data_IF_729811431755
#
_entry.id   IF_729811431755
#
_cell.length_a   1.000
_cell.length_b   1.000
_cell.length_c   1.000
_cell.angle_alpha   90.00
_cell.angle_beta   90.00
_cell.angle_gamma   90.00
#
_symmetry.space_group_name_H-M   'P 1'
#
loop_
_entity.id
_entity.type
_entity.pdbx_description
1 polymer ?
#
# COMPACT_ATOMS: atom_id res chain seq x y z
N UNK A 1 -19.65 26.49 -2.17
CA UNK A 1 -19.54 25.69 -3.00
C UNK A 1 -19.05 25.38 -4.40
N UNK A 2 -18.00 24.94 -4.92
CA UNK A 2 -17.30 24.61 -5.91
C UNK A 2 -18.07 24.31 -7.39
N UNK A 3 -17.92 25.02 -8.40
CA UNK A 3 -18.66 25.00 -9.55
C UNK A 3 -17.98 24.12 -10.51
N UNK A 4 -16.87 23.78 -10.03
CA UNK A 4 -15.63 23.31 -11.48
C UNK A 4 -16.25 22.04 -11.57
N UNK A 5 -16.41 21.39 -12.94
CA UNK A 5 -16.91 20.19 -12.85
C UNK A 5 -15.50 19.15 -13.57
N UNK A 6 -13.97 19.81 -12.69
CA UNK A 6 -12.82 18.94 -12.70
C UNK A 6 -13.28 18.23 -11.55
N UNK A 7 -12.53 16.86 -11.76
CA UNK A 7 -12.41 15.69 -11.07
C UNK A 7 -11.07 16.23 -9.80
N UNK A 8 -11.13 16.32 -8.53
CA UNK A 8 -10.27 16.43 -7.56
C UNK A 8 -9.47 15.83 -6.88
N UNK A 9 -8.23 15.71 -7.47
CA UNK A 9 -6.91 15.23 -6.92
C UNK A 9 -6.66 15.38 -5.58
N UNK A 10 -6.63 14.45 -5.10
CA UNK A 10 -6.18 14.54 -3.10
C UNK A 10 -4.45 13.97 -3.09
N UNK A 11 -4.17 15.24 -3.20
CA UNK A 11 -2.54 14.72 -2.02
C UNK A 11 -2.40 15.03 -0.88
N UNK A 12 -2.22 14.10 -0.05
CA UNK A 12 -2.27 13.80 1.26
C UNK A 12 -0.62 13.76 1.69
N UNK A 13 -0.36 14.41 2.82
CA UNK A 13 0.77 14.71 3.28
C UNK A 13 1.09 14.24 4.65
N UNK A 14 1.11 12.88 4.77
CA UNK A 14 1.24 12.10 6.07
C UNK A 14 1.84 12.55 7.58
N UNK A 15 3.18 13.16 6.99
CA UNK A 15 3.49 13.89 8.25
C UNK A 15 3.00 15.69 8.90
N UNK A 16 2.17 15.99 7.84
CA UNK A 16 1.40 17.18 8.88
C UNK A 16 0.07 16.48 8.87
N UNK A 17 -0.44 15.27 8.39
CA UNK A 17 -1.67 15.21 8.34
C UNK A 17 -2.89 15.85 7.44
N UNK A 18 -2.07 16.89 6.69
CA UNK A 18 -2.60 17.22 5.57
C UNK A 18 -3.59 17.16 4.69
N UNK A 19 -4.65 17.14 3.73
CA UNK A 19 -4.95 16.86 2.40
C UNK A 19 -5.16 17.88 1.80
N UNK A 20 -4.67 18.00 0.42
CA UNK A 20 -4.91 19.26 -0.47
C UNK A 20 -5.16 18.68 -1.70
N UNK A 21 -6.42 19.45 -1.81
CA UNK A 21 -7.32 18.74 -3.10
C UNK A 21 -7.29 20.03 -4.27
N UNK A 22 -6.97 19.36 -5.30
CA UNK A 22 -7.07 20.40 -6.79
C UNK A 22 -7.29 20.04 -7.95
N UNK A 23 -8.44 20.07 -8.86
CA UNK A 23 -8.69 19.74 -10.07
C UNK A 23 -8.54 20.12 -11.10
N UNK A 24 -8.02 19.29 -12.50
CA UNK A 24 -7.95 20.07 -13.32
C UNK A 24 -9.12 21.04 -13.65
N UNK A 25 -8.98 22.38 -14.03
CA UNK A 25 -9.64 23.59 -14.12
C UNK A 25 -9.82 24.34 -13.26
N UNK A 26 -9.48 23.69 -12.27
CA UNK A 26 -9.79 24.84 -10.80
C UNK A 26 -8.36 25.99 -11.21
N UNK A 27 -8.50 26.89 -10.19
CA UNK A 27 -7.84 28.28 -10.21
C UNK A 27 -7.44 28.17 -8.77
N UNK A 28 -8.10 27.40 -7.87
CA UNK A 28 -8.04 27.00 -6.27
C UNK A 28 -7.39 25.54 -5.85
N UNK A 29 -6.52 25.56 -4.97
CA UNK A 29 -5.87 24.31 -4.13
C UNK A 29 -6.65 24.74 -2.33
N UNK A 30 -7.73 23.67 -2.35
CA UNK A 30 -8.07 23.79 -1.04
C UNK A 30 -7.09 22.81 -0.05
N UNK A 31 -7.25 23.05 1.38
CA UNK A 31 -6.40 22.08 1.94
C UNK A 31 -7.36 22.07 3.47
N UNK A 32 -7.42 21.21 3.85
CA UNK A 32 -7.86 20.64 5.40
C UNK A 32 -6.72 19.65 5.89
N UNK A 33 -7.28 19.58 7.57
CA UNK A 33 -6.34 18.76 8.82
C UNK A 33 -7.11 17.98 9.14
N UNK A 34 -6.67 16.70 9.07
CA UNK A 34 -7.39 15.55 9.47
C UNK A 34 -6.29 15.09 10.67
N UNK A 35 -7.76 14.87 11.39
CA UNK A 35 -7.31 14.82 13.18
C UNK A 35 -8.14 13.84 13.53
N UNK A 36 -7.79 13.20 14.47
CA UNK A 36 -8.29 12.13 15.57
C UNK A 36 -9.81 12.18 16.42
N UNK A 37 -10.12 13.90 16.43
CA UNK A 37 -10.87 14.52 16.50
C UNK A 37 -12.25 15.30 15.82
N UNK A 38 -13.80 15.22 16.45
CA UNK A 38 -14.94 15.34 15.24
C UNK A 38 -14.92 16.50 15.49
N UNK A 39 -14.76 17.90 13.77
CA UNK A 39 -15.61 16.72 12.64
C UNK A 39 -14.54 15.92 11.64
N UNK A 40 -13.73 15.51 12.42
CA UNK A 40 -11.97 14.84 11.83
C UNK A 40 -11.49 15.15 10.84
N UNK A 41 -12.50 16.00 9.79
CA UNK A 41 -11.60 17.24 8.69
C UNK A 41 -11.64 18.30 9.17
N UNK A 42 -10.85 19.01 9.15
CA UNK A 42 -10.87 20.59 8.92
C UNK A 42 -10.24 21.32 8.15
N UNK A 43 -11.05 22.11 7.35
CA UNK A 43 -11.14 22.89 6.96
C UNK A 43 -9.88 24.35 7.40
N UNK A 44 -8.67 24.28 6.82
CA UNK A 44 -7.83 25.02 6.89
C UNK A 44 -8.01 26.46 6.01
N UNK A 45 -7.75 26.85 4.77
CA UNK A 45 -8.10 27.29 3.96
C UNK A 45 -7.68 26.96 2.68
N UNK A 46 -7.72 28.24 1.14
CA UNK A 46 -7.96 27.74 -0.16
C UNK A 46 -6.72 29.11 -0.21
N UNK A 47 -5.81 28.59 -1.19
CA UNK A 47 -4.44 29.21 -2.12
C UNK A 47 -5.65 28.91 -3.37
N UNK A 48 -5.90 30.47 -3.67
CA UNK A 48 -6.73 31.18 -5.11
C UNK A 48 -5.87 31.47 -6.13
N UNK A 49 -6.07 31.52 -7.35
CA UNK A 49 -5.06 32.41 -8.57
C UNK A 49 -6.06 32.51 -9.84
N UNK A 50 -5.66 33.37 -10.61
CA UNK A 50 -6.31 33.32 -11.92
C UNK A 50 -6.65 32.73 -13.04
N UNK A 51 -5.69 31.92 -13.09
CA UNK A 51 -5.17 30.88 -14.13
C UNK A 51 -5.97 29.62 -13.84
N UNK A 52 -6.07 29.26 -14.83
CA UNK A 52 -6.96 27.24 -14.14
C UNK A 52 -5.89 26.37 -14.68
N UNK A 53 -5.56 25.36 -13.72
CA UNK A 53 -4.18 24.34 -13.61
C UNK A 53 -5.26 23.46 -14.61
N UNK A 54 -3.65 23.44 -15.84
CA UNK A 54 -3.56 22.29 -16.51
C UNK A 54 -3.65 20.88 -15.86
N UNK A 55 -2.55 20.57 -15.10
CA UNK A 55 -2.09 19.54 -14.43
C UNK A 55 -1.59 20.02 -13.02
N UNK A 56 -1.11 18.87 -11.99
CA UNK A 56 -0.73 19.43 -10.82
C UNK A 56 0.42 18.11 -10.62
N UNK A 57 1.82 18.58 -9.75
CA UNK A 57 2.98 17.89 -9.60
C UNK A 57 2.94 18.23 -8.08
N UNK A 58 3.47 17.49 -7.55
CA UNK A 58 3.78 17.57 -5.65
C UNK A 58 5.12 17.54 -5.33
N UNK A 59 5.84 18.10 -4.37
CA UNK A 59 7.56 17.70 -4.54
C UNK A 59 7.09 17.05 -2.78
N UNK A 60 8.40 15.34 -3.07
CA UNK A 60 8.34 14.77 -2.19
C UNK A 60 9.17 15.91 -0.91
N UNK A 61 8.59 15.61 0.49
CA UNK A 61 9.29 15.88 1.70
C UNK A 61 11.05 16.11 1.55
N UNK A 62 11.66 15.03 0.77
CA UNK A 62 12.98 15.85 0.84
C UNK A 62 13.45 16.58 -0.25
N UNK A 63 12.53 17.26 -1.00
CA UNK A 63 12.92 18.38 -1.76
C UNK A 63 12.26 19.54 -1.58
N UNK A 64 11.82 19.62 -0.30
CA UNK A 64 11.53 20.96 0.30
C UNK A 64 13.20 21.93 0.93
N UNK A 65 12.55 23.04 0.96
CA UNK A 65 13.22 23.88 2.16
C UNK A 65 13.02 23.76 3.55
N UNK A 66 13.36 23.55 4.65
CA UNK A 66 12.89 23.48 5.50
C UNK A 66 13.42 24.94 6.01
N UNK A 67 14.22 25.05 5.98
CA UNK A 67 14.85 26.18 6.05
C UNK A 67 13.95 27.69 6.30
N UNK A 68 12.67 27.36 5.45
CA UNK A 68 12.14 28.54 5.57
C UNK A 68 10.68 27.97 5.58
N UNK A 69 10.45 26.73 6.08
CA UNK A 69 9.34 25.90 7.00
C UNK A 69 8.56 25.93 5.56
N UNK A 70 8.66 25.54 4.52
CA UNK A 70 8.45 25.08 2.97
C UNK A 70 8.03 23.41 4.14
N UNK A 71 6.04 23.38 3.88
CA UNK A 71 5.63 22.11 4.41
C UNK A 71 5.13 21.89 2.86
N UNK A 72 4.78 22.19 1.70
CA UNK A 72 4.53 21.53 0.96
C UNK A 72 5.18 22.26 -0.48
N UNK A 73 5.02 21.99 -1.76
CA UNK A 73 6.07 22.59 -3.01
C UNK A 73 4.80 22.01 -4.18
N UNK A 74 4.30 22.70 -4.76
CA UNK A 74 3.18 22.32 -5.42
C UNK A 74 3.80 22.91 -6.93
N UNK A 75 3.76 22.12 -8.50
CA UNK A 75 4.43 22.56 -9.45
C UNK A 75 3.30 22.55 -10.16
N UNK A 76 2.44 23.77 -10.32
CA UNK A 76 0.89 24.02 -10.93
C UNK A 76 1.42 24.04 -12.71
N UNK A 77 0.87 23.34 -13.48
CA UNK A 77 0.83 23.73 -14.76
C UNK A 77 -0.64 24.13 -15.33
N UNK A 78 0.25 25.29 -16.10
CA UNK A 78 -0.49 25.77 -16.99
C UNK A 78 -0.46 25.38 -18.65
N UNK A 79 -1.11 26.17 -19.36
CA UNK A 79 -1.01 26.25 -20.96
C UNK A 79 0.11 26.38 -21.42
N UNK A 80 1.10 26.74 -21.20
CA UNK A 80 2.64 26.99 -21.56
C UNK A 80 3.88 27.02 -20.17
N UNK A 81 3.56 26.97 -19.16
CA UNK A 81 4.43 27.27 -18.24
C UNK A 81 3.88 26.27 -16.91
N UNK A 82 5.18 26.15 -15.89
CA UNK A 82 4.84 25.06 -14.91
C UNK A 82 5.60 26.21 -14.08
N UNK A 83 4.75 26.41 -12.87
CA UNK A 83 4.82 27.50 -11.91
C UNK A 83 4.51 26.74 -10.38
N UNK A 84 5.67 27.17 -9.80
CA UNK A 84 6.15 26.27 -8.28
C UNK A 84 4.92 27.24 -7.37
N UNK A 85 4.44 26.51 -6.58
CA UNK A 85 3.05 26.96 -5.18
C UNK A 85 3.83 26.58 -3.98
N UNK A 86 4.53 27.57 -3.37
CA UNK A 86 4.80 27.46 -2.07
C UNK A 86 3.82 27.09 -0.93
N UNK A 87 3.88 26.06 -0.35
CA UNK A 87 2.54 26.11 1.18
C UNK A 87 4.06 26.38 2.23
N UNK A 88 3.75 27.58 3.01
CA UNK A 88 4.74 27.72 4.17
C UNK A 88 3.76 28.00 5.43
N UNK A 89 4.21 27.34 6.40
CA UNK A 89 3.96 27.41 7.67
C UNK A 89 4.62 28.95 8.34
N UNK A 90 4.03 29.61 8.27
CA UNK A 90 4.46 31.12 8.85
C UNK A 90 5.03 30.85 10.57
N UNK A 91 6.47 30.72 10.85
CA UNK A 91 7.15 31.03 12.07
C UNK A 91 8.48 31.98 11.78
N UNK A 92 8.80 32.57 13.45
CA UNK A 92 9.75 33.37 13.76
C UNK A 92 10.88 32.90 14.08
N UNK A 93 11.23 31.61 13.41
CA UNK A 93 13.12 31.05 13.91
C UNK A 93 13.13 30.42 12.93
N UNK A 94 14.83 31.15 12.70
CA UNK A 94 15.54 30.42 11.91
C UNK A 94 16.13 29.07 12.48
N UNK A 95 15.36 28.02 13.14
CA UNK A 95 16.01 26.74 14.01
C UNK A 95 15.00 26.32 13.21
N UNK A 96 15.57 24.88 12.99
CA UNK A 96 15.07 23.55 12.46
C UNK A 96 13.73 23.38 13.17
N UNK A 97 12.41 23.24 12.45
CA UNK A 97 11.48 22.80 13.19
C UNK A 97 11.02 21.57 13.28
N UNK A 98 11.38 20.77 14.48
CA UNK A 98 11.13 19.05 14.65
C UNK A 98 9.54 18.91 14.37
N UNK A 99 8.70 19.90 14.65
CA UNK A 99 7.50 19.42 14.60
C UNK A 99 6.87 19.55 13.53
N UNK A 100 7.51 20.57 12.51
CA UNK A 100 6.59 20.14 10.87
C UNK A 100 7.49 19.23 10.41
N UNK A 101 8.84 18.75 10.39
CA UNK A 101 9.22 17.81 9.66
C UNK A 101 10.00 16.54 10.87
N UNK A 102 8.57 15.55 11.20
CA UNK A 102 9.47 14.26 11.79
C UNK A 102 9.84 13.53 10.65
N UNK A 103 10.77 12.30 11.22
CA UNK A 103 11.39 11.58 10.09
C UNK A 103 10.10 11.09 9.07
N UNK A 104 10.82 11.42 7.89
CA UNK A 104 10.15 11.05 6.63
C UNK A 104 10.37 9.62 5.65
N UNK A 105 9.70 9.43 5.11
CA UNK A 105 10.31 8.03 4.20
C UNK A 105 11.18 8.45 3.22
N UNK A 106 12.21 7.57 3.49
CA UNK A 106 13.66 8.20 2.83
C UNK A 106 13.40 7.37 1.79
N UNK A 107 14.63 7.38 1.03
CA UNK A 107 14.94 6.51 -0.78
C UNK A 107 15.16 5.11 -0.46
N UNK A 108 15.28 4.66 0.28
CA UNK A 108 16.02 3.27 0.78
C UNK A 108 14.71 2.05 0.86
N UNK A 109 14.22 1.28 0.13
CA UNK A 109 14.01 0.35 0.62
C UNK A 109 13.63 -0.39 1.73
N UNK A 110 12.80 -0.41 2.31
CA UNK A 110 12.39 -1.67 3.40
C UNK A 110 12.46 -2.76 2.97
N UNK A 111 11.77 -3.56 2.04
CA UNK A 111 11.97 -4.79 1.44
C UNK A 111 12.18 -4.83 -0.29
N UNK A 112 13.18 -6.13 -0.28
CA UNK A 112 13.13 -6.21 -1.50
C UNK A 112 12.18 -7.23 -2.05
N UNK A 113 11.53 -6.89 -3.28
CA UNK A 113 10.33 -7.19 -4.25
C UNK A 113 9.90 -8.47 -4.24
N UNK A 114 10.89 -9.91 -3.88
CA UNK A 114 10.59 -11.03 -3.58
C UNK A 114 10.52 -11.66 -2.10
N UNK A 115 10.54 -10.59 -1.32
CA UNK A 115 10.22 -10.33 0.89
C UNK A 115 9.03 -9.84 0.44
N UNK A 116 8.47 -8.68 -0.11
CA UNK A 116 7.32 -8.36 -0.01
C UNK A 116 6.40 -9.58 -0.99
N UNK A 117 6.89 -9.94 -1.81
CA UNK A 117 5.72 -11.21 -2.67
C UNK A 117 6.27 -12.25 -1.52
N UNK A 118 6.47 -12.76 -0.80
CA UNK A 118 6.21 -13.40 0.44
C UNK A 118 5.69 -13.64 1.14
N UNK A 119 5.31 -11.79 1.15
CA UNK A 119 3.97 -11.72 2.20
C UNK A 119 4.98 -11.18 3.46
N UNK A 120 6.17 -10.46 3.15
CA UNK A 120 6.48 -9.58 4.38
C UNK A 120 6.13 -8.06 4.18
N UNK A 121 5.87 -7.69 5.60
CA UNK A 121 5.22 -6.22 5.79
C UNK A 121 6.46 -5.79 6.26
N UNK A 122 6.82 -4.06 6.09
CA UNK A 122 7.74 -3.49 6.36
C UNK A 122 7.32 -1.76 6.44
N UNK A 123 7.87 -1.12 7.58
CA UNK A 123 7.89 -0.11 7.72
C UNK A 123 8.92 0.75 6.94
N UNK A 124 8.68 1.73 6.49
CA UNK A 124 9.36 2.36 5.31
C UNK A 124 10.86 3.21 5.81
N UNK A 125 11.64 3.13 5.54
CA UNK A 125 12.92 3.42 6.29
C UNK A 125 13.04 5.16 6.58
N UNK A 126 12.55 5.30 7.40
CA UNK A 126 12.65 6.72 8.11
C UNK A 126 13.59 7.41 7.81
N UNK A 127 13.96 8.85 6.85
CA UNK A 127 15.35 9.95 7.51
C UNK A 127 14.89 11.32 8.14
N UNK A 128 15.49 11.64 8.98
CA UNK A 128 15.15 13.26 9.69
C UNK A 128 15.77 13.92 8.20
N UNK A 129 15.14 15.07 8.12
CA UNK A 129 15.14 15.93 7.03
C UNK A 129 16.16 17.22 7.51
N UNK A 130 16.68 17.40 9.03
CA UNK A 130 17.26 18.22 9.50
C UNK A 130 18.89 18.25 8.76
N UNK A 131 19.36 17.18 8.19
CA UNK A 131 20.61 16.67 7.67
C UNK A 131 20.41 17.62 5.77
N UNK A 132 19.77 18.05 5.78
CA UNK A 132 19.30 18.17 4.39
C UNK A 132 19.45 17.08 3.57
N UNK A 133 19.48 17.25 2.24
CA UNK A 133 19.31 16.46 1.02
C UNK A 133 20.79 15.49 1.24
N UNK A 134 20.12 14.16 1.56
CA UNK A 134 21.43 13.25 1.50
C UNK A 134 21.08 12.30 0.16
N UNK A 135 22.10 12.08 -0.87
CA UNK A 135 21.93 11.51 -2.05
C UNK A 135 21.67 10.35 -2.17
N UNK A 136 20.58 9.35 -2.97
CA UNK A 136 20.87 7.97 -2.68
C UNK A 136 22.40 7.33 -3.38
N UNK A 137 22.33 5.85 -2.30
CA UNK A 137 23.47 5.66 -3.10
C UNK A 137 23.31 4.90 -4.21
N UNK A 138 24.01 5.18 -5.18
CA UNK A 138 24.51 4.98 -6.63
C UNK A 138 23.90 3.39 -7.16
N UNK A 139 22.85 3.00 -6.79
CA UNK A 139 21.85 1.64 -7.38
C UNK A 139 21.85 2.21 -8.85
N UNK A 140 22.63 1.35 -9.65
CA UNK A 140 22.40 1.02 -11.24
C UNK A 140 21.05 0.49 -11.18
N UNK A 141 19.94 0.64 -11.72
CA UNK A 141 18.60 0.03 -11.90
C UNK A 141 19.37 -1.21 -12.76
N UNK A 142 20.03 -2.30 -12.54
CA UNK A 142 19.82 -3.64 -13.11
C UNK A 142 18.88 -4.27 -13.81
N UNK A 143 18.13 -4.29 -15.03
CA UNK A 143 17.16 -5.72 -15.32
C UNK A 143 17.72 -6.68 -15.66
N UNK A 144 17.43 -7.52 -14.50
CA UNK A 144 17.63 -9.21 -14.90
C UNK A 144 16.20 -9.80 -15.37
N UNK A 145 16.68 -10.16 -16.95
CA UNK A 145 15.12 -10.52 -17.27
C UNK A 145 15.82 -12.03 -16.79
N UNK A 146 15.34 -12.42 -16.33
CA UNK A 146 15.00 -13.95 -16.34
C UNK A 146 14.35 -14.34 -17.63
N UNK A 147 14.96 -15.13 -18.06
CA UNK A 147 14.06 -15.93 -19.31
C UNK A 147 13.08 -17.28 -18.53
N UNK A 148 11.92 -16.70 -18.85
CA UNK A 148 10.83 -18.03 -18.42
C UNK A 148 11.12 -19.42 -19.22
N UNK A 149 11.64 -19.26 -20.40
CA UNK A 149 11.40 -19.85 -21.27
C UNK A 149 12.68 -20.53 -21.20
N UNK A 150 13.88 -20.51 -20.65
CA UNK A 150 15.15 -21.41 -20.17
C UNK A 150 14.82 -22.95 -19.56
N UNK A 151 13.96 -23.00 -18.56
CA UNK A 151 13.56 -24.15 -18.04
C UNK A 151 12.54 -24.68 -18.74
N UNK A 152 12.65 -25.09 -20.27
CA UNK A 152 11.89 -26.12 -20.93
C UNK A 152 12.92 -27.18 -20.80
N UNK A 153 12.23 -28.68 -20.13
CA UNK A 153 12.67 -29.81 -20.16
C UNK A 153 12.83 -29.99 -21.90
N UNK A 154 13.58 -31.30 -22.42
CA UNK A 154 13.80 -31.76 -23.65
C UNK A 154 12.33 -32.12 -23.98
N UNK A 155 11.96 -31.65 -25.10
CA UNK A 155 10.65 -31.77 -25.29
C UNK A 155 10.53 -33.43 -25.48
N UNK A 156 9.99 -34.70 -24.55
CA UNK A 156 9.80 -35.57 -25.14
C UNK A 156 8.43 -35.82 -25.97
N UNK A 157 8.13 -37.02 -26.51
CA UNK A 157 7.00 -37.20 -27.67
C UNK A 157 5.62 -37.24 -26.72
N UNK A 158 5.09 -35.90 -27.55
CA UNK A 158 4.14 -35.44 -27.36
C UNK A 158 2.50 -36.59 -27.02
N UNK A 159 2.17 -35.88 -25.81
CA UNK A 159 0.71 -36.55 -25.36
C UNK A 159 -0.37 -35.30 -24.77
N UNK A 160 -1.27 -34.88 -25.49
CA UNK A 160 -1.93 -34.22 -24.93
C UNK A 160 -2.79 -34.48 -23.82
N UNK A 161 -2.51 -33.54 -22.62
CA UNK A 161 -3.50 -33.39 -21.90
C UNK A 161 -3.51 -31.99 -21.00
N UNK A 162 -4.21 -30.87 -21.17
CA UNK A 162 -4.35 -29.71 -20.56
C UNK A 162 -4.54 -30.16 -19.40
N UNK A 163 -3.46 -29.14 -18.31
CA UNK A 163 -3.71 -28.71 -17.01
C UNK A 163 -3.32 -27.61 -16.64
N UNK A 164 -4.01 -26.91 -16.41
CA UNK A 164 -3.58 -25.54 -15.49
C UNK A 164 -2.74 -26.13 -14.25
N UNK A 165 -1.37 -25.35 -14.32
CA UNK A 165 0.33 -25.62 -13.74
C UNK A 165 0.10 -24.37 -12.28
N UNK A 166 -0.83 -24.90 -11.62
CA UNK A 166 -0.27 -24.19 -9.55
C UNK A 166 0.97 -24.94 -9.29
N UNK A 167 1.88 -24.21 -8.91
CA UNK A 167 2.63 -24.47 -8.30
C UNK A 167 3.18 -25.55 -7.27
N UNK A 168 2.53 -26.61 -7.03
CA UNK A 168 2.05 -27.39 -6.09
C UNK A 168 3.98 -28.12 -5.87
N UNK A 169 4.30 -28.34 -4.50
CA UNK A 169 5.58 -29.06 -4.80
C UNK A 169 5.08 -30.64 -4.55
N UNK A 170 5.62 -31.40 -5.15
CA UNK A 170 5.19 -32.97 -5.21
C UNK A 170 5.02 -33.65 -3.73
N UNK A 171 6.58 -32.89 -2.70
CA UNK A 171 6.39 -33.86 -1.75
C UNK A 171 4.80 -33.18 -0.38
N UNK A 172 4.67 -31.48 -1.07
CA UNK A 172 2.89 -31.29 -0.26
C UNK A 172 2.14 -31.99 -1.08
N UNK A 173 2.12 -32.74 -2.24
CA UNK A 173 0.91 -33.03 -2.24
C UNK A 173 0.85 -34.44 -1.89
N UNK A 174 1.29 -35.17 -1.96
CA UNK A 174 1.72 -36.32 -0.92
C UNK A 174 1.59 -36.29 0.39
N UNK A 175 1.94 -35.19 1.28
CA UNK A 175 1.50 -35.05 2.36
C UNK A 175 -0.07 -34.54 2.73
N UNK A 176 -0.55 -34.09 1.65
CA UNK A 176 -2.13 -33.64 1.81
C UNK A 176 -3.15 -34.92 1.08
N UNK A 177 -2.34 -35.72 0.69
CA UNK A 177 -3.05 -37.25 0.59
C UNK A 177 -3.30 -38.16 1.69
N UNK A 178 -1.38 -37.98 2.35
CA UNK A 178 -1.97 -38.71 3.23
C UNK A 178 -2.25 -38.11 4.91
N UNK A 179 -2.76 -36.51 4.80
CA UNK A 179 -3.93 -36.17 5.46
C UNK A 179 -5.36 -36.33 4.98
N UNK A 180 -5.84 -36.16 3.86
CA UNK A 180 -6.69 -37.10 3.53
C UNK A 180 -7.23 -38.43 3.99
N UNK A 181 -6.39 -39.16 4.01
CA UNK A 181 -6.34 -40.36 3.94
C UNK A 181 -6.70 -40.57 5.81
N UNK A 182 -6.43 -40.03 6.39
CA UNK A 182 -5.72 -39.66 7.58
C UNK A 182 -7.60 -39.79 8.43
N UNK A 183 -7.87 -38.35 7.78
CA UNK A 183 -8.78 -37.99 8.13
C UNK A 183 -10.06 -38.81 7.79
N UNK A 184 -10.44 -39.54 6.50
CA UNK A 184 -11.44 -40.54 6.00
C UNK A 184 -11.22 -41.78 7.12
N UNK A 185 -10.27 -42.10 7.48
CA UNK A 185 -10.44 -43.02 8.56
C UNK A 185 -10.87 -42.56 9.86
N UNK A 186 -10.49 -41.41 10.04
CA UNK A 186 -11.16 -40.58 11.71
C UNK A 186 -12.65 -40.58 11.26
N UNK A 187 -13.18 -39.78 10.03
CA UNK A 187 -14.62 -39.82 10.40
C UNK A 187 -15.61 -41.32 10.31
N UNK A 188 -14.80 -41.82 9.46
CA UNK A 188 -15.39 -43.49 9.75
C UNK A 188 -15.44 -44.20 11.15
N UNK A 189 -14.40 -43.77 12.20
CA UNK A 189 -14.13 -44.25 13.26
C UNK A 189 -15.28 -43.56 14.40
N UNK A 190 -15.53 -42.44 13.61
CA UNK A 190 -16.39 -41.62 14.54
C UNK A 190 -17.85 -41.95 14.32
N UNK A 191 -18.15 -41.93 13.06
CA UNK A 191 -19.75 -42.52 12.76
C UNK A 191 -19.83 -44.05 12.82
N UNK A 192 -19.14 -44.92 12.81
CA UNK A 192 -19.27 -46.29 13.58
C UNK A 192 -19.52 -45.82 15.47
N UNK A 193 -18.50 -45.06 16.21
CA UNK A 193 -18.70 -45.14 17.43
C UNK A 193 -20.60 -43.94 17.89
N UNK A 194 -20.77 -42.96 16.16
CA UNK A 194 -21.67 -42.85 16.51
C UNK A 194 -22.97 -43.77 17.12
N UNK A 195 -22.95 -44.61 15.70
CA UNK A 195 -24.29 -45.69 15.38
C UNK A 195 -23.89 -46.47 16.65
N UNK A 196 -23.41 -46.86 17.52
CA UNK A 196 -22.88 -47.38 18.45
C UNK A 196 -23.32 -46.92 19.66
N UNK A 197 -23.34 -45.79 19.86
CA UNK A 197 -23.69 -44.48 20.76
C UNK A 197 -25.40 -44.65 20.84
N UNK A 198 -26.14 -44.35 19.23
CA UNK A 198 -26.98 -44.48 19.05
C UNK A 198 -28.43 -45.42 19.16
N UNK A 199 -27.47 -46.93 19.05
CA UNK A 199 -28.03 -48.22 19.28
C UNK A 199 -28.20 -48.31 20.45
N UNK A 200 -26.93 -48.02 21.75
CA UNK A 200 -27.09 -47.99 22.96
C UNK A 200 -28.63 -47.30 23.69
N UNK A 201 -28.68 -46.06 23.46
CA UNK A 201 -29.26 -45.15 23.09
C UNK A 201 -30.89 -45.58 22.98
N UNK A 202 -31.52 -46.54 21.62
CA UNK A 202 -32.13 -46.98 21.70
C UNK A 202 -32.74 -47.59 22.22
N UNK A 203 -31.61 -48.71 23.24
CA UNK A 203 -32.37 -49.52 23.95
C UNK A 203 -33.02 -48.92 25.52
N UNK A 204 -32.05 -47.89 25.49
CA UNK A 204 -33.09 -47.52 26.88
C UNK A 204 -34.18 -46.67 27.06
N UNK A 205 -34.60 -45.89 25.34
CA UNK A 205 -35.68 -44.94 24.99
C UNK A 205 -36.98 -46.79 25.03
N UNK A 206 -36.42 -47.63 24.66
CA UNK A 206 -37.79 -48.48 24.30
C UNK A 206 -37.95 -49.21 25.90
N UNK A 207 -37.27 -48.75 27.20
CA UNK A 207 -37.43 -49.47 28.44
C UNK A 207 -38.26 -48.55 29.19
N UNK A 208 -38.66 -47.45 28.76
CA UNK A 208 -39.62 -46.84 29.32
C UNK A 208 -40.91 -46.83 28.77
N UNK A 209 -42.05 -47.61 28.67
CA UNK A 209 -43.38 -47.23 29.05
C UNK A 209 -43.39 -48.63 30.18
#
# INVERSE_FOLDING_TARGET
MDTSNGVLLPFYDPDSSIVYLCGKGDSSIRYFEITGEAPYVHYLSTYSSKEPQRGMGFMPKRGLDVSKCEIARFFKLHERKCEPIVMTVPRKSDLFQDDLYPDTPGPEPALEAAEWLAGKDAEPVLVSLRDGYVPVKNRELKVTRKNILDNKPPVGPRRSHSTCDANFSRSSLEDLLEEIRSLRQTVQAQEKRISDLENKLCKFTNGTA
#
